data_IF_118338320153
#
_entry.id   IF_118338320153
#
_cell.length_a   1.000
_cell.length_b   1.000
_cell.length_c   1.000
_cell.angle_alpha   90.00
_cell.angle_beta   90.00
_cell.angle_gamma   90.00
#
_symmetry.space_group_name_H-M   'P 1'
#
loop_
_entity.id
_entity.type
_entity.pdbx_description
1 polymer ?
#
# COMPACT_ATOMS: atom_id res chain seq x y z
N UNK A 1 -17.87 2.56 -24.10
CA UNK A 1 -18.39 3.54 -22.58
C UNK A 1 -17.52 4.07 -21.98
N UNK A 2 -17.65 4.54 -20.52
CA UNK A 2 -16.89 5.03 -19.49
C UNK A 2 -17.13 4.48 -18.32
N UNK A 3 -16.30 4.43 -17.35
CA UNK A 3 -16.32 3.74 -16.03
C UNK A 3 -14.88 4.81 -15.51
N UNK A 4 -15.43 5.13 -13.98
CA UNK A 4 -14.44 6.02 -13.36
C UNK A 4 -14.75 5.18 -12.26
N UNK A 5 -12.82 4.94 -11.71
CA UNK A 5 -12.59 4.05 -10.50
C UNK A 5 -11.50 5.25 -9.51
N UNK A 6 -12.04 5.28 -8.42
CA UNK A 6 -11.09 5.98 -7.41
C UNK A 6 -9.78 5.39 -7.19
N UNK A 7 -8.39 5.65 -7.29
CA UNK A 7 -7.27 5.05 -6.57
C UNK A 7 -6.76 5.72 -5.77
N UNK A 8 -5.59 5.71 -5.66
CA UNK A 8 -4.07 5.93 -5.04
C UNK A 8 -2.65 6.08 -5.62
N UNK A 9 -1.68 6.76 -5.90
CA UNK A 9 -0.42 6.40 -6.10
C UNK A 9 0.27 7.01 -4.63
N UNK A 10 1.27 6.38 -4.62
CA UNK A 10 2.67 6.95 -4.10
C UNK A 10 3.40 7.99 -4.54
N UNK A 11 3.20 9.12 -3.90
CA UNK A 11 4.69 10.19 -3.93
C UNK A 11 5.79 10.30 -3.12
N UNK A 12 7.07 9.66 -2.57
CA UNK A 12 7.42 9.63 -1.90
C UNK A 12 7.01 8.87 -0.97
N UNK A 13 6.54 9.40 0.71
CA UNK A 13 6.02 8.97 1.55
C UNK A 13 4.27 9.58 1.78
N UNK A 14 3.82 10.76 0.81
CA UNK A 14 2.34 10.90 0.20
C UNK A 14 1.42 10.03 -0.47
N UNK A 15 0.24 9.47 0.06
CA UNK A 15 -0.63 9.20 -1.12
C UNK A 15 -1.62 9.85 -1.85
N UNK A 16 -1.32 9.94 -2.93
CA UNK A 16 -2.29 10.74 -3.64
C UNK A 16 -3.24 10.13 -4.67
N UNK A 17 -4.62 10.87 -4.66
CA UNK A 17 -5.83 10.63 -4.66
C UNK A 17 -5.44 10.49 -6.42
N UNK A 18 -5.64 9.50 -7.02
CA UNK A 18 -5.94 9.18 -8.38
C UNK A 18 -7.28 9.09 -8.84
N UNK A 19 -7.66 9.56 -9.94
CA UNK A 19 -8.90 8.59 -10.59
C UNK A 19 -8.77 8.08 -12.02
N UNK A 20 -9.18 6.79 -12.42
CA UNK A 20 -8.56 6.20 -13.08
C UNK A 20 -10.29 5.45 -14.48
N UNK A 21 -9.66 6.84 -15.51
CA UNK A 21 -10.84 6.92 -16.05
C UNK A 21 -11.07 5.98 -17.55
N UNK A 22 -11.87 5.16 -17.98
CA UNK A 22 -11.54 3.85 -18.43
C UNK A 22 -12.88 3.74 -19.71
N UNK A 23 -12.31 4.44 -20.85
CA UNK A 23 -13.06 4.43 -21.81
C UNK A 23 -12.75 3.32 -22.67
N UNK A 24 -13.54 2.17 -23.42
CA UNK A 24 -13.92 1.47 -24.13
C UNK A 24 -14.94 1.99 -25.32
N UNK A 25 -14.20 2.12 -26.46
CA UNK A 25 -15.21 2.75 -27.88
C UNK A 25 -15.17 1.43 -28.90
N UNK A 26 -15.70 1.51 -29.89
CA UNK A 26 -15.89 0.86 -31.23
C UNK A 26 -14.42 1.61 -32.03
N UNK A 27 -14.07 0.68 -32.85
CA UNK A 27 -12.66 0.71 -33.33
C UNK A 27 -11.62 -0.61 -33.22
N UNK A 28 -10.49 -0.22 -34.42
CA UNK A 28 -9.50 -0.98 -34.08
C UNK A 28 -8.99 -1.31 -32.80
N UNK A 29 -8.42 -2.77 -32.25
CA UNK A 29 -7.99 -2.61 -31.04
C UNK A 29 -6.80 -2.43 -30.66
N UNK A 30 -7.13 -1.43 -29.85
CA UNK A 30 -5.83 -0.82 -28.88
C UNK A 30 -5.94 -0.86 -27.59
N UNK A 31 -4.89 -0.31 -27.11
CA UNK A 31 -4.63 0.01 -25.43
C UNK A 31 -3.64 1.26 -25.13
N UNK A 32 -4.67 2.15 -24.73
CA UNK A 32 -3.33 3.38 -24.74
C UNK A 32 -3.61 3.76 -22.95
N UNK A 33 -2.50 4.62 -22.54
CA UNK A 33 -2.41 5.39 -20.81
C UNK A 33 -2.52 7.29 -21.13
N UNK A 34 -2.88 7.37 -20.97
CA UNK A 34 -3.09 8.92 -20.78
C UNK A 34 -2.74 9.68 -19.12
N UNK A 35 -2.72 10.74 -19.03
CA UNK A 35 -2.45 11.44 -17.72
C UNK A 35 -0.65 11.45 -16.82
N UNK A 36 0.37 11.20 -17.97
CA UNK A 36 1.40 11.09 -17.53
C UNK A 36 1.85 10.09 -16.79
N UNK A 37 1.71 8.75 -17.17
CA UNK A 37 2.26 7.21 -16.67
C UNK A 37 3.43 7.26 -16.88
N UNK A 38 4.17 6.51 -15.83
CA UNK A 38 5.16 5.88 -15.84
C UNK A 38 5.54 4.46 -16.29
N UNK A 39 7.05 4.11 -16.23
CA UNK A 39 7.07 2.73 -17.21
C UNK A 39 6.52 1.29 -16.80
N UNK A 40 6.07 1.56 -15.64
CA UNK A 40 5.34 0.45 -14.96
C UNK A 40 3.59 0.51 -15.12
N UNK A 41 3.00 1.75 -15.27
CA UNK A 41 1.54 2.24 -16.04
C UNK A 41 1.75 1.55 -17.60
N UNK A 42 2.42 2.38 -17.91
CA UNK A 42 2.69 1.68 -19.57
C UNK A 42 2.73 -0.30 -19.50
N UNK A 43 3.22 -0.97 -18.91
CA UNK A 43 3.23 -2.02 -19.00
C UNK A 43 2.12 -2.93 -18.29
N UNK A 44 1.21 -1.88 -17.48
CA UNK A 44 -0.36 -2.43 -17.26
C UNK A 44 -1.07 -2.70 -17.68
N UNK A 45 -0.99 -2.87 -19.29
CA UNK A 45 -1.51 -3.74 -20.28
C UNK A 45 -1.66 -4.97 -20.39
N UNK A 46 -0.05 -5.48 -20.01
CA UNK A 46 -0.04 -7.00 -20.12
C UNK A 46 -0.04 -7.95 -19.23
N UNK A 47 0.07 -6.71 -17.80
CA UNK A 47 0.03 -7.70 -16.21
C UNK A 47 -2.18 -7.99 -16.57
N UNK A 48 -2.31 -6.64 -16.67
CA UNK A 48 -4.41 -6.31 -16.62
C UNK A 48 -4.71 -7.58 -17.56
N UNK A 49 -4.45 -7.50 -18.90
CA UNK A 49 -4.88 -8.94 -19.66
C UNK A 49 -4.37 -9.76 -19.48
N UNK A 50 -3.47 -10.56 -19.43
CA UNK A 50 -2.88 -11.71 -18.45
C UNK A 50 -3.70 -12.02 -16.89
N UNK A 51 -3.87 -11.24 -16.18
CA UNK A 51 -5.25 -11.23 -15.30
C UNK A 51 -6.24 -11.39 -15.52
N UNK A 52 -7.32 -10.59 -16.20
CA UNK A 52 -7.96 -10.89 -16.98
C UNK A 52 -8.57 -12.43 -17.41
N UNK A 53 -7.24 -12.60 -18.42
CA UNK A 53 -7.97 -14.10 -18.91
C UNK A 53 -7.55 -15.00 -17.87
N UNK A 54 -7.31 -15.07 -16.85
CA UNK A 54 -6.61 -16.06 -16.32
C UNK A 54 -7.41 -16.01 -15.17
N UNK A 55 -8.16 -14.90 -14.60
CA UNK A 55 -9.45 -15.19 -14.14
C UNK A 55 -11.02 -15.81 -14.68
N UNK A 56 -10.94 -15.87 -15.88
CA UNK A 56 -11.81 -16.39 -16.53
C UNK A 56 -12.81 -15.21 -17.63
N UNK A 57 -12.16 -14.10 -17.51
CA UNK A 57 -12.88 -12.56 -18.08
C UNK A 57 -12.06 -12.39 -19.74
N UNK A 58 -13.03 -12.00 -20.17
CA UNK A 58 -12.87 -11.93 -21.76
C UNK A 58 -11.99 -10.44 -21.83
N UNK A 59 -10.86 -10.19 -22.58
CA UNK A 59 -10.36 -9.16 -22.80
C UNK A 59 -11.16 -8.30 -24.20
N UNK A 60 -11.10 -6.73 -24.09
CA UNK A 60 -11.91 -6.78 -25.06
C UNK A 60 -11.29 -6.38 -26.33
N UNK A 61 -12.12 -6.92 -27.17
CA UNK A 61 -11.43 -6.43 -28.98
C UNK A 61 -11.58 -5.23 -29.31
N UNK A 62 -11.52 -4.31 -28.73
CA UNK A 62 -12.40 -3.03 -29.18
C UNK A 62 -10.93 -1.64 -28.77
N UNK A 63 -11.22 -0.73 -29.41
CA UNK A 63 -10.11 0.16 -28.32
C UNK A 63 -10.38 0.99 -27.02
N UNK A 64 -9.15 0.76 -26.58
CA UNK A 64 -8.80 1.16 -24.72
C UNK A 64 -8.54 2.17 -24.64
N UNK A 65 -8.62 3.71 -24.18
CA UNK A 65 -7.87 4.57 -23.20
C UNK A 65 -8.23 4.83 -21.85
N UNK A 66 -7.24 4.49 -21.49
CA UNK A 66 -6.63 4.83 -19.85
C UNK A 66 -6.37 6.14 -19.74
N UNK A 67 -6.96 6.98 -18.70
CA UNK A 67 -6.67 8.48 -18.47
C UNK A 67 -6.63 7.73 -17.01
N UNK A 68 -5.62 8.28 -16.47
CA UNK A 68 -4.96 9.17 -15.23
C UNK A 68 -5.31 10.25 -14.67
N UNK A 69 -5.94 10.73 -14.39
CA UNK A 69 -6.44 12.14 -13.57
C UNK A 69 -6.10 12.34 -12.28
N UNK A 70 -5.72 13.47 -11.52
CA UNK A 70 -5.52 14.88 -12.17
C UNK A 70 -4.00 14.68 -13.27
N UNK A 71 -4.11 14.75 -14.09
CA UNK A 71 -2.96 15.40 -15.69
C UNK A 71 -1.42 16.07 -15.20
N UNK A 72 -1.92 17.23 -13.98
CA UNK A 72 -0.97 17.72 -13.79
C UNK A 72 0.41 16.96 -12.86
N UNK A 73 0.51 15.96 -12.38
CA UNK A 73 1.37 15.09 -11.65
C UNK A 73 1.59 13.51 -12.48
N UNK A 74 2.82 13.27 -11.99
CA UNK A 74 3.73 11.77 -12.63
C UNK A 74 2.86 10.77 -11.86
N UNK A 75 2.01 9.78 -12.33
CA UNK A 75 1.63 8.87 -11.63
C UNK A 75 2.41 7.40 -12.03
N UNK A 76 2.69 6.70 -11.23
CA UNK A 76 3.63 6.02 -11.43
C UNK A 76 2.52 4.48 -9.96
N UNK A 77 3.78 3.46 -10.81
CA UNK A 77 3.89 2.04 -10.17
C UNK A 77 2.49 1.13 -10.39
N UNK A 78 2.85 0.12 -9.85
CA UNK A 78 1.60 -1.56 -10.56
C UNK A 78 0.27 -1.02 -9.47
N UNK A 79 0.20 -0.28 -8.45
CA UNK A 79 -0.94 -0.08 -7.75
C UNK A 79 -2.09 0.24 -8.91
N UNK A 80 -2.08 0.82 -10.00
CA UNK A 80 -2.85 0.89 -10.62
C UNK A 80 -3.55 0.26 -11.92
N UNK A 81 -2.78 -1.48 -11.78
CA UNK A 81 -3.42 -2.58 -12.51
C UNK A 81 -4.96 -2.72 -11.76
N UNK A 82 -5.05 -3.21 -10.62
CA UNK A 82 -6.41 -3.32 -10.08
C UNK A 82 -7.24 -2.05 -10.36
N UNK A 83 -7.28 -0.84 -10.35
CA UNK A 83 -8.74 -0.14 -10.29
C UNK A 83 -8.47 0.36 -12.49
N UNK A 84 -7.56 -0.34 -13.33
CA UNK A 84 -7.68 -0.20 -14.15
C UNK A 84 -8.56 -1.44 -15.53
N UNK A 85 -8.23 -2.70 -14.45
CA UNK A 85 -9.40 -3.82 -14.60
C UNK A 85 -10.83 -4.14 -14.28
N UNK A 86 -10.37 -3.45 -12.87
CA UNK A 86 -11.85 -2.89 -12.24
C UNK A 86 -12.67 -1.68 -13.00
N UNK A 87 -12.27 -1.20 -14.03
CA UNK A 87 -12.29 -0.09 -14.59
C UNK A 87 -12.94 -0.57 -15.95
N UNK A 88 -12.17 -1.55 -16.49
CA UNK A 88 -12.33 -2.38 -17.81
C UNK A 88 -13.60 -2.92 -17.33
N UNK A 89 -14.08 -3.99 -16.68
CA UNK A 89 -14.74 -4.99 -16.42
C UNK A 89 -16.09 -3.74 -15.72
N UNK A 90 -16.39 -2.66 -15.34
CA UNK A 90 -17.26 -2.03 -15.20
C UNK A 90 -17.47 -1.29 -16.52
N UNK A 91 -16.49 -1.17 -17.49
CA UNK A 91 -16.43 -0.33 -18.61
C UNK A 91 -17.15 -1.26 -20.15
N UNK A 92 -17.04 -2.53 -19.80
CA UNK A 92 -17.83 -3.50 -20.17
C UNK A 92 -19.00 -4.42 -19.72
N UNK A 93 -19.77 -3.74 -18.66
CA UNK A 93 -20.80 -4.38 -18.08
C UNK A 93 -20.70 -5.57 -17.61
N UNK A 94 -19.66 -6.19 -17.03
CA UNK A 94 -19.40 -7.19 -16.57
C UNK A 94 -19.32 -6.82 -14.68
N UNK A 95 -19.27 -5.72 -14.03
CA UNK A 95 -19.43 -5.40 -12.95
C UNK A 95 -20.38 -4.08 -13.29
N UNK A 96 -21.52 -3.93 -12.46
CA UNK A 96 -22.31 -3.13 -12.47
C UNK A 96 -21.40 -1.77 -11.80
N UNK A 97 -22.21 -0.52 -12.22
CA UNK A 97 -21.84 0.93 -11.91
C UNK A 97 -21.76 1.18 -10.60
N UNK A 98 -22.54 1.07 -10.14
CA UNK A 98 -23.13 1.03 -8.06
C UNK A 98 -21.92 -0.39 -7.56
N UNK A 99 -21.72 -1.39 -7.87
CA UNK A 99 -20.96 -1.87 -7.46
C UNK A 99 -19.38 -1.01 -6.69
N UNK A 100 -19.25 0.04 -8.20
CA UNK A 100 -17.51 0.26 -7.72
C UNK A 100 -18.25 1.90 -7.16
N UNK A 101 -19.45 1.88 -7.36
CA UNK A 101 -19.45 4.13 -6.55
C UNK A 101 -19.21 3.81 -5.21
N UNK A 102 -17.93 4.73 -4.79
CA UNK A 102 -17.62 5.16 -3.20
C UNK A 102 -16.79 4.35 -2.98
N UNK A 103 -15.80 3.54 -3.99
CA UNK A 103 -15.15 2.67 -3.74
C UNK A 103 -13.68 3.19 -4.32
N UNK A 104 -12.79 2.93 -3.54
CA UNK A 104 -11.26 3.19 -3.84
C UNK A 104 -10.55 1.80 -4.37
N UNK A 105 -9.67 1.36 -5.07
CA UNK A 105 -8.94 0.30 -5.26
C UNK A 105 -7.84 0.54 -5.49
N UNK A 106 -6.93 -0.46 -4.68
CA UNK A 106 -5.68 -0.35 -4.97
C UNK A 106 -5.02 -1.52 -4.37
N UNK A 107 -3.83 -1.78 -5.48
CA UNK A 107 -3.53 -3.03 -5.69
C UNK A 107 -2.73 -3.55 -6.67
N UNK A 108 -1.79 -4.38 -7.13
CA UNK A 108 -1.02 -5.00 -8.01
C UNK A 108 -2.01 -6.03 -8.59
N UNK A 109 -1.71 -6.33 -9.90
CA UNK A 109 -2.37 -7.93 -9.88
C UNK A 109 -1.19 -8.62 -10.78
N UNK A 110 -1.08 -9.94 -9.94
CA UNK A 110 -0.20 -11.23 -10.77
C UNK A 110 -0.83 -11.49 -11.80
N UNK A 111 0.02 -11.86 -12.92
CA UNK A 111 -0.55 -12.50 -14.17
C UNK A 111 -1.59 -13.89 -13.82
N UNK A 112 -1.39 -14.27 -12.67
CA UNK A 112 -2.77 -15.25 -12.52
C UNK A 112 -4.00 -14.76 -11.79
N UNK A 113 -4.30 -13.35 -11.74
CA UNK A 113 -5.22 -12.61 -11.08
C UNK A 113 -5.03 -12.12 -9.97
N UNK A 114 -4.13 -12.89 -8.72
CA UNK A 114 -3.94 -12.84 -7.74
C UNK A 114 -3.48 -10.95 -7.27
N UNK A 115 -4.43 -10.42 -6.20
CA UNK A 115 -4.43 -9.35 -5.80
C UNK A 115 -2.73 -9.32 -4.81
N UNK A 116 -2.09 -8.61 -5.07
CA UNK A 116 -0.45 -8.11 -4.77
C UNK A 116 -0.15 -6.88 -3.74
N UNK A 117 0.14 -6.85 -2.79
CA UNK A 117 0.57 -6.30 -1.63
C UNK A 117 1.61 -5.20 -3.39
N UNK A 118 1.97 -3.54 -2.41
CA UNK A 118 2.72 -3.02 -2.84
C UNK A 118 2.59 -1.77 -2.09
N UNK A 119 3.83 -0.93 -2.23
CA UNK A 119 4.85 -0.30 -1.10
C UNK A 119 4.13 0.83 -0.83
N UNK A 120 3.84 1.15 0.55
CA UNK A 120 3.12 2.37 0.73
C UNK A 120 1.70 2.34 0.77
N UNK A 121 1.11 1.36 1.28
CA UNK A 121 -0.40 0.69 0.88
C UNK A 121 -1.33 2.05 2.27
N UNK A 122 -0.73 2.41 3.25
CA UNK A 122 -1.14 3.27 4.87
C UNK A 122 -1.31 4.39 3.98
N UNK A 123 -0.40 4.82 3.50
CA UNK A 123 -0.58 6.42 2.94
C UNK A 123 -1.34 6.52 1.77
N UNK A 124 -1.93 5.77 0.78
CA UNK A 124 -2.36 5.55 -0.19
C UNK A 124 -4.03 5.27 -0.01
N UNK A 125 -3.81 4.55 1.58
CA UNK A 125 -5.36 4.33 2.06
C UNK A 125 -6.02 5.36 2.22
N UNK A 126 -4.83 6.19 3.53
CA UNK A 126 -5.36 7.22 3.89
C UNK A 126 -5.58 8.68 3.16
N UNK A 127 -5.17 8.22 1.91
CA UNK A 127 -5.78 9.39 0.88
C UNK A 127 -6.75 9.12 0.38
N UNK A 128 -7.13 7.89 0.54
CA UNK A 128 -8.88 7.46 0.16
C UNK A 128 -9.89 7.26 1.76
N UNK A 129 -9.27 7.57 2.62
CA UNK A 129 -10.26 7.64 3.99
C UNK A 129 -11.84 7.85 4.00
N UNK A 130 -11.96 8.44 3.23
CA UNK A 130 -13.70 8.74 2.65
C UNK A 130 -14.11 8.01 2.06
N UNK A 131 -13.83 6.93 1.35
CA UNK A 131 -14.14 5.98 0.28
C UNK A 131 -14.33 4.60 1.18
N UNK A 132 -14.80 3.54 0.92
CA UNK A 132 -14.28 2.05 1.18
C UNK A 132 -13.31 2.05 0.08
N UNK A 133 -11.88 1.44 0.75
CA UNK A 133 -10.88 1.13 0.30
C UNK A 133 -10.89 -0.48 -0.11
N UNK A 134 -10.34 -0.67 -1.54
CA UNK A 134 -10.27 -2.37 -1.67
C UNK A 134 -9.05 -2.65 -1.83
N UNK A 135 -8.76 -3.23 -1.43
CA UNK A 135 -7.33 -3.69 -1.08
C UNK A 135 -6.67 -5.24 -0.99
N UNK A 136 -5.41 -5.66 -1.44
CA UNK A 136 -5.22 -7.37 -1.42
C UNK A 136 -5.18 -7.37 -0.18
N UNK A 137 -6.12 -8.82 0.60
CA UNK A 137 -6.52 -9.55 0.79
C UNK A 137 -5.49 -8.87 2.83
N UNK A 138 -4.54 -9.45 2.76
CA UNK A 138 -3.38 -9.14 3.30
C UNK A 138 -2.53 -7.86 4.05
N UNK A 139 -3.44 -6.97 3.15
CA UNK A 139 -3.13 -5.43 3.49
C UNK A 139 -4.28 -4.77 4.19
N UNK A 140 -5.23 -5.45 4.45
CA UNK A 140 -6.28 -4.93 5.12
C UNK A 140 -5.91 -4.56 6.81
N UNK A 141 -4.81 -5.17 7.63
CA UNK A 141 -4.87 -5.21 8.43
C UNK A 141 -4.26 -4.10 8.35
N UNK A 142 -3.40 -3.28 7.51
CA UNK A 142 -2.08 -2.25 7.51
C UNK A 142 -3.15 -0.87 7.37
N UNK A 143 -4.08 -1.53 6.15
CA UNK A 143 -5.07 -0.46 5.80
C UNK A 143 -5.92 0.51 6.88
N UNK A 144 -6.98 -0.57 7.46
CA UNK A 144 -7.42 -0.38 8.96
C UNK A 144 -6.57 0.79 9.78
N UNK A 145 -5.78 0.82 9.65
CA UNK A 145 -4.72 1.68 10.89
C UNK A 145 -5.39 3.34 10.56
N UNK A 146 -5.73 3.55 8.99
CA UNK A 146 -5.76 4.64 8.66
C UNK A 146 -6.98 5.44 8.30
N UNK A 147 -8.02 3.92 8.41
CA UNK A 147 -9.23 4.17 7.21
C UNK A 147 -10.18 2.92 7.65
N UNK A 148 -11.48 3.17 8.56
CA UNK A 148 -12.39 2.12 9.15
C UNK A 148 -13.14 1.35 8.01
N UNK A 149 -13.40 1.68 7.06
CA UNK A 149 -14.10 0.88 5.56
C UNK A 149 -13.00 0.36 4.80
N UNK A 150 -12.27 -0.52 4.95
CA UNK A 150 -11.36 -1.30 4.21
C UNK A 150 -11.60 -3.06 4.04
N UNK A 151 -12.07 -3.28 2.90
CA UNK A 151 -12.43 -4.58 2.42
C UNK A 151 -11.00 -5.13 1.60
N UNK A 152 -11.19 -6.55 1.89
CA UNK A 152 -9.94 -6.96 0.58
C UNK A 152 -10.71 -8.60 -0.11
N UNK A 153 -9.83 -8.51 -1.30
CA UNK A 153 -9.97 -9.76 -1.59
C UNK A 153 -7.99 -10.57 -2.15
N UNK A 154 -8.01 -11.64 -2.57
CA UNK A 154 -6.86 -12.28 -2.62
C UNK A 154 -6.88 -12.59 -4.05
N UNK A 155 -7.50 -12.38 -5.03
CA UNK A 155 -7.80 -12.61 -6.33
C UNK A 155 -9.00 -11.84 -6.98
N UNK A 156 -8.57 -11.68 -8.74
CA UNK A 156 -9.74 -10.66 -9.26
C UNK A 156 -10.71 -10.85 -9.30
N UNK A 157 -11.00 -12.76 -9.66
CA UNK A 157 -11.72 -13.61 -9.51
C UNK A 157 -13.26 -13.94 -8.18
N UNK A 158 -12.36 -13.76 -7.53
CA UNK A 158 -13.12 -13.36 -5.71
C UNK A 158 -13.62 -11.94 -5.29
N UNK A 159 -12.42 -11.05 -5.83
CA UNK A 159 -13.22 -9.33 -5.80
C UNK A 159 -14.52 -9.58 -6.90
N UNK A 160 -14.73 -9.70 -8.10
CA UNK A 160 -15.67 -9.67 -9.14
C UNK A 160 -17.23 -10.53 -8.50
N UNK A 161 -16.55 -11.72 -7.57
CA UNK A 161 -18.11 -12.47 -7.37
C UNK A 161 -18.71 -11.75 -5.94
N UNK A 162 -17.54 -10.93 -5.58
CA UNK A 162 -18.01 -9.86 -3.92
C UNK A 162 -19.17 -9.07 -4.68
N UNK A 163 -18.88 -8.08 -5.71
CA UNK A 163 -18.83 -6.93 -6.07
C UNK A 163 -20.52 -7.21 -7.48
N UNK A 164 -20.22 -8.38 -7.63
CA UNK A 164 -21.29 -8.74 -8.90
C UNK A 164 -22.50 -9.29 -8.43
N UNK A 165 -21.55 -10.11 -7.39
CA UNK A 165 -22.94 -11.53 -7.64
C UNK A 165 -23.26 -11.28 -5.16
N UNK A 166 -22.75 -10.34 -4.65
CA UNK A 166 -22.80 -10.02 -3.91
C UNK A 166 -22.36 -11.36 -2.85
N UNK A 167 -21.72 -11.80 -2.74
CA UNK A 167 -20.53 -12.73 -2.14
C UNK A 167 -19.96 -12.09 -0.59
N UNK A 168 -19.95 -12.72 0.31
CA UNK A 168 -19.62 -12.00 1.50
C UNK A 168 -18.27 -11.60 1.27
N UNK A 169 -17.40 -10.64 1.92
CA UNK A 169 -15.91 -10.13 1.73
C UNK A 169 -15.30 -11.25 2.63
N UNK A 170 -14.20 -11.81 1.95
CA UNK A 170 -13.02 -12.78 2.19
C UNK A 170 -12.40 -11.75 4.18
N UNK A 171 -12.47 -12.67 5.09
CA UNK A 171 -12.06 -12.40 6.24
C UNK A 171 -10.47 -12.45 6.40
N UNK A 172 -9.79 -11.46 6.68
CA UNK A 172 -8.55 -11.52 6.41
C UNK A 172 -8.02 -11.93 7.62
N UNK A 173 -6.35 -12.80 7.27
CA UNK A 173 -6.48 -13.99 8.18
C UNK A 173 -6.39 -12.78 9.24
N UNK A 174 -6.45 -13.36 10.64
CA UNK A 174 -6.25 -12.74 11.83
C UNK A 174 -4.41 -12.31 11.99
N UNK A 175 -4.37 -11.63 12.16
CA UNK A 175 -2.73 -11.59 12.23
C UNK A 175 -2.75 -12.44 14.24
N UNK A 176 -1.73 -13.51 14.23
CA UNK A 176 -0.97 -13.50 15.00
C UNK A 176 -0.87 -12.50 16.08
N UNK A 177 -0.98 -13.28 17.33
CA UNK A 177 -0.67 -12.17 18.54
C UNK A 177 0.24 -11.60 17.98
N UNK A 178 0.49 -9.93 18.11
CA UNK A 178 2.13 -9.83 17.49
C UNK A 178 3.14 -10.42 18.10
N UNK A 179 3.98 -10.69 17.02
CA UNK A 179 5.06 -11.17 17.39
C UNK A 179 5.59 -10.18 18.73
N UNK A 180 5.57 -10.51 19.83
CA UNK A 180 6.43 -10.15 20.84
C UNK A 180 7.98 -9.80 20.26
N UNK A 181 7.90 -9.05 19.82
CA UNK A 181 9.34 -8.67 19.03
C UNK A 181 10.84 -8.91 20.63
N UNK A 182 11.69 -9.51 19.92
CA UNK A 182 12.43 -9.59 20.99
C UNK A 182 12.78 -7.96 21.42
N UNK A 183 12.34 -7.73 23.10
CA UNK A 183 12.71 -6.77 23.89
C UNK A 183 13.82 -5.97 23.50
N UNK A 184 13.93 -4.65 23.16
CA UNK A 184 15.34 -3.90 23.16
C UNK A 184 16.28 -3.98 23.79
N UNK A 185 17.48 -4.57 23.76
CA UNK A 185 18.14 -4.80 24.39
C UNK A 185 18.28 -3.47 25.65
N UNK A 186 18.68 -3.75 27.26
CA UNK A 186 18.59 -2.71 27.91
C UNK A 186 19.54 -2.18 28.43
N UNK A 187 19.62 -1.08 28.45
CA UNK A 187 21.09 -0.34 28.87
C UNK A 187 21.27 -1.09 30.32
N UNK A 188 20.70 -1.46 30.96
CA UNK A 188 21.45 -1.80 32.32
C UNK A 188 21.81 -3.62 31.90
N UNK A 189 22.05 -4.24 30.72
CA UNK A 189 22.77 -5.02 30.28
C UNK A 189 24.18 -4.44 29.82
N UNK A 190 24.62 -3.15 29.93
CA UNK A 190 25.95 -2.64 29.79
C UNK A 190 26.60 -3.01 31.31
N UNK A 191 27.82 -3.69 31.28
CA UNK A 191 28.83 -3.53 32.15
C UNK A 191 29.70 -2.33 32.46
N UNK A 192 30.35 -1.57 32.97
CA UNK A 192 31.23 -0.45 32.63
C UNK A 192 30.47 1.08 32.11
N UNK A 193 31.21 1.40 31.28
CA UNK A 193 31.12 2.44 30.02
C UNK A 193 30.17 3.90 31.03
N UNK A 194 30.64 3.91 32.20
CA UNK A 194 29.44 4.93 32.75
C UNK A 194 29.00 6.06 32.31
N UNK A 195 30.27 6.50 31.65
CA UNK A 195 30.35 8.03 31.15
C UNK A 195 29.52 7.88 30.08
N UNK A 196 29.62 6.81 29.03
CA UNK A 196 28.75 6.84 27.49
C UNK A 196 27.19 6.47 28.08
N UNK A 197 27.04 5.36 28.77
CA UNK A 197 25.57 5.16 29.42
C UNK A 197 25.12 6.59 29.90
N UNK A 198 25.61 7.58 30.91
CA UNK A 198 24.86 8.53 30.80
C UNK A 198 25.09 9.52 29.66
N UNK A 199 25.91 9.70 28.95
CA UNK A 199 25.46 10.63 27.86
C UNK A 199 24.27 10.08 26.64
N UNK A 200 23.93 8.80 26.85
CA UNK A 200 22.55 8.03 26.30
C UNK A 200 21.25 8.06 26.61
N UNK A 201 21.99 8.29 28.40
CA UNK A 201 20.21 8.81 28.74
C UNK A 201 20.13 10.00 28.94
N UNK A 202 21.10 10.57 29.06
CA UNK A 202 21.02 12.13 28.42
C UNK A 202 20.31 12.56 27.31
N UNK A 203 20.83 12.14 26.30
CA UNK A 203 20.29 12.39 24.70
C UNK A 203 19.19 11.65 25.04
N UNK A 204 18.57 10.53 25.22
CA UNK A 204 17.30 10.02 25.54
C UNK A 204 16.30 11.33 25.99
N UNK A 205 16.36 11.32 27.12
CA UNK A 205 15.93 12.26 27.96
C UNK A 205 15.62 13.92 27.10
N UNK A 206 16.63 14.32 26.29
CA UNK A 206 16.40 15.67 25.93
C UNK A 206 16.28 15.48 24.55
N UNK A 207 15.92 14.38 24.19
CA UNK A 207 16.04 14.07 22.59
C UNK A 207 17.37 14.62 21.78
N UNK A 208 18.48 14.95 21.84
CA UNK A 208 19.76 14.96 21.64
C UNK A 208 20.12 13.81 20.40
N UNK A 209 20.84 14.64 19.61
CA UNK A 209 21.47 13.66 18.48
C UNK A 209 23.17 13.41 19.44
N UNK A 210 23.32 12.09 19.36
CA UNK A 210 24.96 11.25 20.20
C UNK A 210 25.46 11.05 18.98
N UNK A 211 27.02 11.48 18.60
CA UNK A 211 27.73 10.62 18.12
C UNK A 211 28.97 10.00 19.22
N UNK A 212 28.81 8.33 18.74
CA UNK A 212 29.57 7.58 19.28
C UNK A 212 30.96 7.71 18.50
N UNK A 213 32.35 7.43 19.26
CA UNK A 213 33.26 8.29 18.81
C UNK A 213 34.53 7.20 19.27
N UNK A 214 35.01 6.03 18.51
CA UNK A 214 36.33 5.44 18.79
C UNK A 214 36.91 3.93 18.34
N UNK A 215 37.58 3.34 18.65
CA UNK A 215 37.95 2.21 17.91
C UNK A 215 37.08 1.00 18.10
N UNK A 216 37.30 0.16 16.67
CA UNK A 216 36.79 -1.06 17.12
C UNK A 216 36.96 -1.34 17.80
N UNK A 217 35.33 -2.53 18.36
CA UNK A 217 35.15 -3.39 19.50
C UNK A 217 35.24 -2.19 20.92
N UNK A 218 35.08 -1.12 20.69
CA UNK A 218 34.39 -0.17 22.07
C UNK A 218 33.54 -0.28 22.53
N UNK A 219 32.45 -0.82 21.89
CA UNK A 219 31.15 -0.68 22.30
C UNK A 219 30.21 -0.17 21.83
N UNK A 220 30.57 0.82 20.67
CA UNK A 220 29.73 1.59 19.91
C UNK A 220 28.63 1.37 19.57
N UNK A 221 27.86 0.24 18.37
CA UNK A 221 26.96 -0.36 18.00
C UNK A 221 26.42 -0.86 19.01
N UNK A 222 26.45 -1.50 20.17
CA UNK A 222 26.37 -2.31 21.19
C UNK A 222 25.52 -1.44 22.20
N UNK A 223 25.79 0.08 22.61
CA UNK A 223 25.33 1.03 22.98
C UNK A 223 24.35 1.33 22.23
N UNK A 224 24.91 1.90 21.01
CA UNK A 224 23.83 2.42 20.24
C UNK A 224 22.26 1.70 20.13
N UNK A 225 21.98 0.29 19.66
CA UNK A 225 21.30 -0.34 20.12
C UNK A 225 20.40 -0.16 21.19
N UNK A 226 20.50 -0.15 22.10
CA UNK A 226 19.95 0.13 23.43
C UNK A 226 19.46 1.41 23.70
N UNK A 227 19.68 2.40 22.57
CA UNK A 227 18.83 3.72 22.85
C UNK A 227 17.45 3.20 22.43
N UNK A 228 17.12 2.46 21.83
CA UNK A 228 15.63 2.17 21.65
C UNK A 228 14.75 1.55 22.64
N UNK A 229 15.97 0.69 23.75
CA UNK A 229 15.24 0.51 25.03
C UNK A 229 15.00 1.31 26.42
N UNK A 230 15.62 2.77 25.85
CA UNK A 230 15.74 4.11 26.86
C UNK A 230 14.69 4.73 26.46
N UNK A 231 14.25 4.99 24.90
CA UNK A 231 13.44 6.19 24.90
C UNK A 231 11.90 5.39 25.66
N UNK A 232 10.83 6.61 25.42
CA UNK A 232 9.63 6.00 25.38
C UNK A 232 8.80 5.71 24.43
N UNK A 233 8.22 5.23 24.57
CA UNK A 233 7.29 4.61 23.30
C UNK A 233 6.43 5.78 22.81
N UNK A 234 6.53 5.71 21.39
CA UNK A 234 5.59 6.62 20.28
C UNK A 234 4.35 6.96 21.01
N UNK A 235 3.84 8.35 20.77
CA UNK A 235 2.60 8.78 21.05
C UNK A 235 1.72 8.48 19.71
N UNK A 236 0.49 8.31 19.72
CA UNK A 236 -0.20 7.49 18.40
C UNK A 236 0.05 8.21 17.04
N UNK A 237 0.20 9.76 17.12
CA UNK A 237 0.49 10.65 15.79
C UNK A 237 1.84 10.32 15.31
N UNK A 238 2.59 10.74 16.31
CA UNK A 238 4.37 9.70 15.78
C UNK A 238 4.46 8.32 15.15
N UNK A 239 3.70 7.46 16.07
CA UNK A 239 3.63 5.84 15.53
C UNK A 239 2.97 6.15 14.46
N UNK A 240 2.16 6.66 13.86
CA UNK A 240 1.34 6.42 12.60
C UNK A 240 2.52 7.30 11.84
N UNK A 241 2.97 8.31 11.99
CA UNK A 241 4.28 8.47 10.84
C UNK A 241 5.25 7.65 10.74
N UNK A 242 5.42 7.16 11.57
CA UNK A 242 6.63 6.18 11.77
C UNK A 242 5.96 4.94 10.61
N UNK A 243 4.71 4.76 11.10
CA UNK A 243 4.36 3.73 10.19
C UNK A 243 4.14 3.82 8.85
N UNK A 244 3.53 5.19 8.30
CA UNK A 244 3.40 6.05 7.45
C UNK A 244 4.73 5.77 6.23
N UNK A 245 5.46 6.17 6.68
CA UNK A 245 7.43 6.01 6.70
C UNK A 245 7.87 4.91 6.04
N UNK A 246 7.42 4.02 7.12
CA UNK A 246 7.92 2.26 7.11
C UNK A 246 6.71 1.27 6.12
N UNK A 247 5.39 2.07 5.70
CA UNK A 247 5.05 1.48 4.68
C UNK A 247 5.31 1.76 3.47
N UNK A 248 5.46 3.21 2.87
CA UNK A 248 6.15 3.78 1.91
C UNK A 248 7.82 3.31 1.37
N UNK A 249 8.54 2.64 2.60
CA UNK A 249 9.64 2.39 2.17
C UNK A 249 9.42 0.65 1.67
N UNK A 250 8.24 0.21 2.04
CA UNK A 250 7.93 -1.74 1.91
C UNK A 250 8.61 -2.08 2.82
N UNK A 251 8.86 -2.02 3.63
CA UNK A 251 9.06 -2.65 5.61
C UNK A 251 8.05 -2.88 5.68
N UNK A 252 8.41 -4.23 6.61
CA UNK A 252 7.39 -5.28 7.49
C UNK A 252 6.61 -3.88 8.59
N UNK A 253 5.70 -3.89 8.61
CA UNK A 253 4.51 -3.31 9.85
C UNK A 253 4.74 -4.31 10.88
N UNK A 254 5.59 -3.83 11.74
CA UNK A 254 5.62 -4.86 13.25
C UNK A 254 4.47 -4.05 14.06
N UNK A 255 3.85 -4.92 14.50
CA UNK A 255 2.49 -4.16 15.10
C UNK A 255 3.28 -3.11 16.31
N UNK A 256 2.70 -1.73 16.23
CA UNK A 256 2.63 -1.04 17.75
C UNK A 256 1.73 -0.92 18.21
#
# INVERSE_FOLDING_TARGET
MLAMIAAATLLGAVGRPVTVEVHVSSGLPGFTVVGLPDEACREARDRVRAALLSSGFTWPMQRITVNLAPSGQRKGGSVLDLPIAVGLLAATGVLPAQAVAGRAFLGELGLDGSLRRVPGMVPMVAARRDERCVVPLDCVGEGRLVAADVEGASCLGELVGVLRDGLPWPEPAHPGPPDAGERPADLADVRGQAFARLALEVAAAGAHHLLLVGPPGAGKTMLAHRLAGVLPDLDAETALEATILRSAAGLPLTGG
#
